data_IF_312343314124
#
_entry.id   IF_312343314124
#
_cell.length_a   1.000
_cell.length_b   1.000
_cell.length_c   1.000
_cell.angle_alpha   90.00
_cell.angle_beta   90.00
_cell.angle_gamma   90.00
#
_symmetry.space_group_name_H-M   'P 1'
#
loop_
_entity.id
_entity.type
_entity.pdbx_description
1 polymer ?
#
# COMPACT_ATOMS: atom_id res chain seq x y z
N UNK A 1 -9.15 -12.68 -10.42
CA UNK A 1 -8.94 -10.86 -10.42
C UNK A 1 -7.40 -10.46 -10.64
N UNK A 2 -8.13 -9.46 -11.56
CA UNK A 2 -6.45 -8.87 -12.47
C UNK A 2 -6.17 -7.73 -11.76
N UNK A 3 -4.85 -7.63 -11.60
CA UNK A 3 -3.69 -6.67 -11.06
C UNK A 3 -4.95 -5.06 -11.42
N UNK A 4 -4.99 -4.79 -12.57
CA UNK A 4 -6.02 -3.55 -12.80
C UNK A 4 -7.50 -3.51 -12.44
N UNK A 5 -7.89 -4.54 -12.16
CA UNK A 5 -9.13 -4.51 -11.29
C UNK A 5 -9.21 -3.67 -9.69
N UNK A 6 -7.86 -3.88 -9.25
CA UNK A 6 -7.21 -3.23 -7.46
C UNK A 6 -6.69 -2.12 -7.80
N UNK A 7 -6.64 -1.48 -8.95
CA UNK A 7 -6.03 0.15 -8.81
C UNK A 7 -7.38 0.94 -8.43
N UNK A 8 -6.80 1.39 -6.96
CA UNK A 8 -7.80 2.86 -6.97
C UNK A 8 -7.25 3.99 -7.50
N UNK A 9 -8.46 4.51 -7.88
CA UNK A 9 -8.23 6.08 -8.52
C UNK A 9 -7.61 7.42 -7.71
N UNK A 10 -6.91 8.18 -7.91
CA UNK A 10 -6.46 9.41 -6.88
C UNK A 10 -7.13 10.70 -7.49
N UNK A 11 -7.33 11.86 -7.13
CA UNK A 11 -8.02 12.98 -7.31
C UNK A 11 -6.80 13.47 -8.24
N UNK A 12 -5.77 13.30 -8.49
CA UNK A 12 -4.23 14.01 -8.43
C UNK A 12 -3.38 13.91 -7.61
N UNK A 13 -2.02 14.44 -7.57
CA UNK A 13 -0.60 14.69 -6.91
C UNK A 13 -1.31 15.30 -5.75
N UNK A 14 -0.94 14.70 -3.94
CA UNK A 14 -1.17 15.46 -2.90
C UNK A 14 0.05 16.49 -2.96
N UNK A 15 -0.49 17.29 -2.41
CA UNK A 15 0.35 18.88 -2.38
C UNK A 15 0.49 19.42 -1.12
N UNK A 16 -0.13 18.92 0.00
CA UNK A 16 -0.33 19.19 1.39
C UNK A 16 0.09 18.16 2.29
N UNK A 17 0.90 18.32 3.24
CA UNK A 17 1.62 17.97 4.23
C UNK A 17 0.36 16.96 5.00
N UNK A 18 0.66 15.73 5.49
CA UNK A 18 -0.15 15.70 6.48
C UNK A 18 -0.13 16.03 8.29
N UNK A 19 -1.11 16.69 8.72
CA UNK A 19 -1.24 17.27 9.93
C UNK A 19 -0.62 16.06 11.35
N UNK A 20 -0.51 14.85 10.62
CA UNK A 20 -0.52 13.76 11.88
C UNK A 20 1.05 13.87 12.52
N UNK A 21 1.38 13.82 13.44
CA UNK A 21 2.93 14.05 13.78
C UNK A 21 3.34 12.42 13.75
N UNK A 22 4.84 12.34 12.74
CA UNK A 22 5.54 11.27 13.26
C UNK A 22 6.65 10.76 14.20
N UNK A 23 6.59 12.28 15.09
CA UNK A 23 7.79 12.04 16.24
C UNK A 23 7.47 11.56 17.47
N UNK A 24 7.95 10.31 18.24
CA UNK A 24 7.39 9.90 19.12
C UNK A 24 7.19 11.47 20.00
N UNK A 25 6.45 11.30 21.02
CA UNK A 25 6.27 12.22 22.51
C UNK A 25 5.68 11.23 23.13
N UNK A 26 5.77 11.52 24.60
CA UNK A 26 5.78 10.61 26.24
C UNK A 26 3.97 10.56 25.69
N UNK A 27 3.47 11.43 25.46
CA UNK A 27 1.37 11.54 25.10
C UNK A 27 1.15 11.55 23.90
N UNK A 28 1.97 11.44 22.52
CA UNK A 28 1.21 10.80 21.20
C UNK A 28 1.40 9.39 20.65
N UNK A 29 0.43 8.90 20.14
CA UNK A 29 0.69 7.54 19.11
C UNK A 29 1.05 7.71 18.14
N UNK A 30 2.52 7.27 17.69
CA UNK A 30 3.06 7.40 16.75
C UNK A 30 2.22 6.34 15.76
N UNK A 31 2.16 7.40 14.48
CA UNK A 31 1.48 7.44 13.62
C UNK A 31 2.38 6.71 12.32
N UNK A 32 2.07 5.45 12.05
CA UNK A 32 3.54 4.82 10.22
C UNK A 32 2.35 5.12 9.74
N UNK A 33 3.27 6.35 8.54
CA UNK A 33 2.48 6.14 7.14
C UNK A 33 2.61 5.36 6.28
N UNK A 34 1.71 5.05 5.56
CA UNK A 34 1.70 4.13 4.61
C UNK A 34 2.47 4.98 3.08
N UNK A 35 3.26 4.10 2.37
CA UNK A 35 3.39 4.83 0.77
C UNK A 35 2.52 4.46 -0.39
N UNK A 36 2.31 4.77 -1.43
CA UNK A 36 1.54 4.91 -2.21
C UNK A 36 1.98 3.29 -2.97
N UNK A 37 3.03 2.90 -2.97
CA UNK A 37 3.38 1.26 -3.57
C UNK A 37 3.58 0.06 -2.07
N UNK A 38 2.71 0.10 -1.41
CA UNK A 38 2.87 -0.63 0.03
C UNK A 38 1.57 -1.11 -0.52
N UNK A 39 1.56 -2.53 -1.14
CA UNK A 39 0.10 -3.33 -0.89
C UNK A 39 0.46 -4.54 -0.45
N UNK A 40 -1.03 -5.08 -0.03
CA UNK A 40 -1.25 -5.91 0.59
C UNK A 40 -1.74 -7.43 -0.68
N UNK A 41 -0.68 -8.57 -0.73
CA UNK A 41 -1.08 -9.48 -2.12
C UNK A 41 -2.20 -10.49 -1.54
N UNK A 42 -3.48 -10.34 -2.14
CA UNK A 42 -4.71 -10.70 -2.09
C UNK A 42 -4.36 -12.23 -2.00
N UNK A 43 -3.43 -13.15 -3.31
CA UNK A 43 -3.44 -14.67 -2.59
C UNK A 43 -1.79 -14.77 -2.25
N UNK A 44 -1.52 -15.88 -1.14
CA UNK A 44 -0.09 -15.73 -0.67
C UNK A 44 0.22 -17.20 -0.81
N UNK A 45 -0.34 -18.07 -1.40
CA UNK A 45 -0.28 -19.30 -1.53
C UNK A 45 0.74 -19.81 -2.10
N UNK A 46 1.89 -21.01 -1.90
CA UNK A 46 3.49 -20.84 -2.32
C UNK A 46 2.86 -21.28 -3.62
N UNK A 47 2.02 -21.99 -4.23
CA UNK A 47 1.86 -22.00 -5.61
C UNK A 47 2.05 -20.68 -6.35
N UNK A 48 0.66 -19.81 -6.03
CA UNK A 48 0.45 -19.34 -6.85
C UNK A 48 1.72 -18.24 -6.91
N UNK A 49 2.68 -17.94 -5.63
CA UNK A 49 4.12 -16.97 -5.59
C UNK A 49 4.88 -17.90 -6.46
N UNK A 50 5.08 -18.89 -6.58
CA UNK A 50 5.92 -19.44 -7.62
C UNK A 50 5.39 -18.99 -8.70
N UNK A 51 4.57 -19.24 -9.39
CA UNK A 51 3.34 -19.17 -10.45
C UNK A 51 4.07 -17.85 -11.11
N UNK A 52 3.79 -16.24 -9.86
CA UNK A 52 4.06 -15.03 -10.82
C UNK A 52 5.11 -14.67 -10.55
N UNK A 53 6.45 -15.50 -10.15
CA UNK A 53 7.82 -15.63 -10.47
C UNK A 53 8.29 -16.48 -11.75
N UNK A 54 8.04 -17.16 -11.93
CA UNK A 54 8.14 -18.24 -13.37
C UNK A 54 7.78 -17.06 -14.40
N UNK A 55 6.55 -16.91 -14.40
CA UNK A 55 5.58 -15.98 -15.62
C UNK A 55 6.13 -14.42 -15.77
N UNK A 56 6.45 -14.04 -14.72
CA UNK A 56 7.13 -12.37 -14.20
C UNK A 56 5.70 -11.35 -14.31
N UNK A 57 4.29 -12.37 -13.93
CA UNK A 57 2.57 -11.97 -13.76
C UNK A 57 2.65 -10.98 -12.59
N UNK A 58 2.39 -9.86 -12.74
CA UNK A 58 2.48 -9.05 -11.99
C UNK A 58 0.52 -9.88 -10.57
N UNK A 59 1.08 -9.78 -9.52
CA UNK A 59 0.24 -10.63 -8.94
C UNK A 59 -1.22 -9.46 -8.05
N UNK A 60 -2.10 -10.12 -8.40
CA UNK A 60 -3.78 -9.24 -7.93
C UNK A 60 -3.45 -8.89 -6.10
N UNK A 61 -3.45 -7.27 -6.10
CA UNK A 61 -2.79 -6.84 -4.39
C UNK A 61 -3.75 -5.70 -4.30
N UNK A 62 -3.99 -5.51 -3.04
CA UNK A 62 -4.88 -3.97 -2.66
C UNK A 62 -3.40 -3.00 -2.20
N UNK A 63 -4.50 -2.09 -2.57
CA UNK A 63 -3.61 -0.87 -1.90
C UNK A 63 -3.66 -1.02 -0.62
N UNK A 64 -2.39 -0.99 0.51
CA UNK A 64 -2.29 -1.13 2.09
C UNK A 64 -3.02 0.14 2.50
N UNK A 65 -3.83 0.47 3.42
CA UNK A 65 -4.50 1.30 3.73
C UNK A 65 -4.42 1.93 5.14
N UNK A 66 -3.96 3.51 5.03
CA UNK A 66 -3.53 3.98 6.13
C UNK A 66 -3.12 5.46 6.09
N UNK A 67 -2.65 6.07 6.74
CA UNK A 67 -2.09 7.37 6.89
C UNK A 67 -1.02 7.91 5.49
N UNK A 68 -1.12 8.53 5.00
CA UNK A 68 -0.22 9.25 3.95
C UNK A 68 0.51 10.56 4.47
N UNK A 69 1.75 10.47 4.18
CA UNK A 69 2.16 11.68 5.18
C UNK A 69 2.54 12.67 3.92
N UNK A 70 2.41 12.88 2.52
CA UNK A 70 1.80 13.90 1.61
C UNK A 70 1.77 13.45 0.41
#
# INVERSE_FOLDING_TARGET
MKYEDLIVTTLGKCCVVSPLKSSQHEDSPVYKFVKDDERILHEVTLESIKDYRETGAIPASFEKAGPKES
#
